data_IF_250957664281
#
_entry.id   IF_250957664281
#
_cell.length_a   1.000
_cell.length_b   1.000
_cell.length_c   1.000
_cell.angle_alpha   90.00
_cell.angle_beta   90.00
_cell.angle_gamma   90.00
#
_symmetry.space_group_name_H-M   'P 1'
#
loop_
_entity.id
_entity.type
_entity.pdbx_description
1 polymer ?
#
# COMPACT_ATOMS: atom_id res chain seq x y z
N UNK A 1 -1.20 12.97 -38.77
CA UNK A 1 -0.81 12.17 -37.72
C UNK A 1 -1.42 12.24 -36.57
N UNK A 2 -2.50 11.28 -36.36
CA UNK A 2 -3.22 10.87 -34.57
C UNK A 2 -2.84 9.64 -34.15
N UNK A 3 -2.24 9.38 -33.09
CA UNK A 3 -2.03 8.02 -32.84
C UNK A 3 -3.77 7.69 -32.26
N UNK A 4 -3.99 6.44 -32.77
CA UNK A 4 -5.19 6.43 -32.54
C UNK A 4 -5.40 6.09 -30.69
N UNK A 5 -6.37 7.22 -30.32
CA UNK A 5 -6.46 7.16 -28.63
C UNK A 5 -7.30 5.54 -28.46
N UNK A 6 -6.72 4.32 -27.83
CA UNK A 6 -6.73 3.29 -27.57
C UNK A 6 -7.36 3.60 -26.27
N UNK A 7 -8.70 4.05 -26.47
CA UNK A 7 -10.05 4.25 -25.34
C UNK A 7 -10.65 2.51 -26.07
N UNK A 8 -10.59 1.81 -24.83
CA UNK A 8 -11.95 0.91 -25.26
C UNK A 8 -13.03 1.57 -24.85
N UNK A 9 -14.15 1.47 -26.00
CA UNK A 9 -15.05 2.10 -25.48
C UNK A 9 -16.45 1.34 -25.38
N UNK A 10 -15.50 0.48 -25.06
CA UNK A 10 -16.40 -1.60 -24.56
C UNK A 10 -16.91 -1.04 -22.76
N UNK A 11 -17.48 -0.71 -22.29
CA UNK A 11 -17.44 -0.78 -20.71
C UNK A 11 -17.35 -1.58 -20.11
N UNK A 12 -16.80 -2.99 -20.32
CA UNK A 12 -16.13 -3.85 -19.85
C UNK A 12 -14.63 -3.83 -19.67
N UNK A 13 -14.00 -2.77 -20.82
CA UNK A 13 -12.70 -2.88 -20.62
C UNK A 13 -12.48 -1.41 -19.88
N UNK A 14 -13.38 -1.58 -18.81
CA UNK A 14 -12.87 -0.44 -17.27
C UNK A 14 -11.99 -0.89 -16.57
N UNK A 15 -10.74 -0.89 -16.55
CA UNK A 15 -9.82 -1.55 -15.43
C UNK A 15 -9.98 -0.34 -14.26
N UNK A 16 -9.34 -0.78 -12.95
CA UNK A 16 -8.95 -0.08 -11.65
C UNK A 16 -8.43 -0.57 -11.03
N UNK A 17 -7.45 -0.07 -10.19
CA UNK A 17 -6.58 -0.58 -9.13
C UNK A 17 -7.01 -0.68 -8.17
N UNK A 18 -7.06 -2.41 -7.27
CA UNK A 18 -7.74 -2.80 -5.97
C UNK A 18 -6.49 -2.70 -4.82
N UNK A 19 -6.32 -2.70 -3.72
CA UNK A 19 -5.52 -3.03 -2.77
C UNK A 19 -5.46 -3.71 -1.47
N UNK A 20 -5.03 -4.19 -1.07
CA UNK A 20 -4.96 -5.18 0.30
C UNK A 20 -4.99 -3.71 1.47
N UNK A 21 -5.49 -4.37 2.55
CA UNK A 21 -5.25 -3.73 3.46
C UNK A 21 -3.45 -3.72 4.19
N UNK A 22 -3.53 -2.64 4.79
CA UNK A 22 -2.01 -2.73 4.81
C UNK A 22 -1.27 -3.36 6.02
N UNK A 23 0.06 -3.57 5.62
CA UNK A 23 0.88 -4.56 6.54
C UNK A 23 1.00 -4.03 7.76
N UNK A 24 1.44 -4.47 8.75
CA UNK A 24 2.10 -4.64 9.96
C UNK A 24 2.96 -3.24 9.86
N UNK A 25 3.39 -2.19 10.89
CA UNK A 25 4.63 -1.71 10.35
C UNK A 25 5.59 -2.17 10.88
N UNK A 26 6.66 -1.88 10.34
CA UNK A 26 8.40 -2.43 10.05
C UNK A 26 8.80 -2.70 11.64
N UNK A 27 8.05 -1.38 12.02
CA UNK A 27 8.83 -1.41 13.99
C UNK A 27 7.66 -1.94 14.20
N UNK A 28 7.75 -2.54 15.81
CA UNK A 28 6.90 -2.65 16.40
C UNK A 28 6.69 -1.73 17.74
N UNK A 29 8.06 -1.08 17.86
CA UNK A 29 7.90 -0.20 18.67
C UNK A 29 9.62 0.51 18.68
N UNK A 30 9.06 2.00 19.01
CA UNK A 30 10.71 2.74 18.86
C UNK A 30 10.76 3.81 17.63
N UNK A 31 9.62 4.23 17.10
CA UNK A 31 9.03 5.18 16.70
C UNK A 31 8.59 5.21 15.03
N UNK A 32 9.24 5.36 14.30
CA UNK A 32 8.98 5.72 12.49
C UNK A 32 9.52 4.20 12.02
N UNK A 33 8.45 3.96 11.20
CA UNK A 33 8.80 2.76 10.10
C UNK A 33 7.83 3.03 8.41
N UNK A 34 7.21 1.80 7.86
CA UNK A 34 7.30 1.80 6.85
C UNK A 34 5.68 0.81 6.83
N UNK A 35 4.85 0.14 6.27
CA UNK A 35 3.75 -0.39 6.12
C UNK A 35 3.40 -0.26 4.60
N UNK A 36 3.54 -1.75 3.93
CA UNK A 36 3.24 -2.21 2.86
C UNK A 36 1.57 -2.63 1.96
N UNK A 37 1.57 -2.49 1.09
CA UNK A 37 0.36 -3.16 0.67
C UNK A 37 0.33 -3.55 -0.81
N UNK A 38 -0.40 -4.67 -1.23
CA UNK A 38 -0.82 -4.99 -2.61
C UNK A 38 -1.02 -4.34 -3.01
N UNK A 39 -1.18 -4.29 -4.77
CA UNK A 39 -2.00 -3.89 -5.51
C UNK A 39 -1.98 -4.47 -7.02
N UNK A 40 -3.60 -4.51 -7.37
CA UNK A 40 -3.49 -5.23 -8.36
C UNK A 40 -4.87 -4.59 -9.12
N UNK A 41 -4.24 -4.42 -10.47
CA UNK A 41 -5.12 -4.02 -11.61
C UNK A 41 -6.14 -5.01 -12.01
N UNK A 42 -7.09 -4.77 -11.71
CA UNK A 42 -8.45 -5.71 -11.73
C UNK A 42 -9.49 -5.10 -13.06
N UNK A 43 -10.29 -5.87 -13.87
CA UNK A 43 -11.29 -5.47 -14.59
C UNK A 43 -12.76 -5.32 -13.67
N UNK A 44 -13.04 -3.57 -13.86
CA UNK A 44 -14.29 -3.38 -12.72
C UNK A 44 -15.29 -4.39 -12.46
N UNK A 45 -15.64 -4.88 -13.78
CA UNK A 45 -16.80 -5.69 -14.12
C UNK A 45 -16.83 -7.19 -13.53
N UNK A 46 -15.91 -6.89 -13.70
CA UNK A 46 -15.82 -8.92 -12.77
C UNK A 46 -14.70 -9.30 -12.50
N UNK A 47 -13.93 -8.45 -11.57
CA UNK A 47 -13.01 -8.11 -9.95
C UNK A 47 -11.52 -9.12 -10.52
N UNK A 48 -11.66 -9.50 -11.76
CA UNK A 48 -10.31 -10.27 -12.26
C UNK A 48 -9.28 -9.59 -12.92
N UNK A 49 -8.09 -9.91 -12.39
CA UNK A 49 -6.67 -9.42 -13.18
C UNK A 49 -6.84 -8.79 -14.45
N UNK A 50 -6.82 -7.64 -14.59
CA UNK A 50 -6.52 -7.04 -15.74
C UNK A 50 -5.29 -6.33 -16.62
N UNK A 51 -4.14 -7.58 -16.02
CA UNK A 51 -2.51 -7.35 -16.80
C UNK A 51 -1.96 -5.85 -16.56
N UNK A 52 -1.86 -5.33 -17.77
CA UNK A 52 -1.27 -4.28 -17.76
C UNK A 52 -1.90 -3.11 -18.51
N UNK A 53 -3.75 -3.32 -18.19
CA UNK A 53 -4.70 -2.68 -18.65
C UNK A 53 -4.92 -0.99 -17.92
N UNK A 54 -4.31 -1.00 -16.26
CA UNK A 54 -4.41 0.22 -15.38
C UNK A 54 -3.12 1.24 -16.16
N UNK A 55 -1.99 0.53 -16.31
CA UNK A 55 -0.98 1.26 -16.73
C UNK A 55 -1.12 2.11 -18.08
N UNK A 56 -1.67 1.01 -19.02
CA UNK A 56 -1.83 1.14 -20.60
C UNK A 56 -3.10 2.30 -20.74
N UNK A 57 -4.14 2.76 -19.47
CA UNK A 57 -5.31 3.24 -19.40
C UNK A 57 -4.69 4.60 -18.28
N UNK A 58 -3.28 4.70 -18.12
CA UNK A 58 -2.51 5.35 -17.17
C UNK A 58 -3.31 6.42 -16.34
N UNK A 59 -3.82 5.03 -15.43
CA UNK A 59 -4.57 5.01 -14.11
C UNK A 59 -3.74 5.39 -12.85
N UNK A 60 -3.46 6.23 -12.25
CA UNK A 60 -2.80 6.73 -11.18
C UNK A 60 -2.88 5.35 -10.04
N UNK A 61 -1.58 4.38 -9.89
CA UNK A 61 -1.47 3.84 -8.93
C UNK A 61 -1.90 4.47 -7.59
N UNK A 62 -2.49 3.64 -6.53
CA UNK A 62 -2.22 3.95 -5.20
C UNK A 62 -0.83 4.00 -4.58
N UNK A 63 -0.85 4.04 -3.89
CA UNK A 63 0.77 4.45 -2.93
C UNK A 63 0.45 2.40 -2.35
N UNK A 64 1.88 2.28 -2.59
CA UNK A 64 2.44 0.86 -2.01
C UNK A 64 3.04 0.77 -0.86
N UNK A 65 3.53 1.80 -0.49
CA UNK A 65 4.29 1.75 1.10
C UNK A 65 4.25 3.38 1.83
N UNK A 66 3.57 3.31 2.52
CA UNK A 66 3.55 4.59 3.69
C UNK A 66 4.29 4.59 5.18
N UNK A 67 4.17 5.34 5.39
CA UNK A 67 5.22 5.73 6.71
C UNK A 67 3.80 5.36 7.61
N UNK A 68 4.48 4.83 8.86
CA UNK A 68 3.86 4.45 10.14
C UNK A 68 4.57 4.70 10.94
N UNK A 69 4.40 5.50 12.49
CA UNK A 69 4.72 5.45 13.82
C UNK A 69 3.95 4.46 14.51
N UNK A 70 4.84 4.07 15.84
CA UNK A 70 5.06 3.14 16.73
C UNK A 70 5.22 4.15 17.96
N UNK A 71 4.71 3.37 18.89
CA UNK A 71 4.81 4.04 20.44
C UNK A 71 6.25 3.83 20.67
N UNK A 72 7.21 4.57 21.71
CA UNK A 72 8.40 3.97 22.67
C UNK A 72 8.16 2.79 23.04
N UNK A 73 9.21 2.15 22.60
CA UNK A 73 9.84 0.87 23.22
C UNK A 73 9.79 0.40 24.83
N UNK A 74 9.24 -0.35 25.08
CA UNK A 74 9.13 -0.88 26.85
C UNK A 74 10.72 -0.68 27.03
N UNK A 75 11.35 -0.04 27.61
CA UNK A 75 12.95 -0.13 28.13
C UNK A 75 12.54 -1.54 29.02
N UNK A 76 13.60 -2.36 28.95
CA UNK A 76 14.00 -3.24 29.77
C UNK A 76 14.22 -2.52 31.36
N UNK A 77 13.48 -2.05 32.11
CA UNK A 77 13.96 -1.14 33.27
C UNK A 77 14.26 -2.45 34.24
N UNK A 78 15.44 -2.85 33.96
CA UNK A 78 16.56 -4.07 35.10
C UNK A 78 16.07 -3.40 36.18
N UNK A 79 15.40 -3.47 36.88
CA UNK A 79 15.01 -3.08 38.75
C UNK A 79 16.06 -2.12 38.80
N UNK A 80 16.48 -0.81 39.07
CA UNK A 80 17.14 -0.38 39.49
C UNK A 80 16.42 -0.16 40.66
N UNK A 81 16.93 -0.62 41.60
CA UNK A 81 16.20 -0.61 43.12
C UNK A 81 17.15 0.58 43.62
N UNK A 82 16.81 1.43 43.84
CA UNK A 82 17.40 2.67 44.36
C UNK A 82 18.33 2.42 45.07
N UNK A 83 19.30 2.80 44.86
CA UNK A 83 20.71 3.15 46.22
C UNK A 83 21.02 4.19 46.36
N UNK A 84 19.92 4.46 47.20
CA UNK A 84 19.87 5.45 48.14
C UNK A 84 20.27 5.26 49.53
N UNK A 85 21.53 5.54 50.09
CA UNK A 85 21.80 5.19 51.44
C UNK A 85 21.78 4.35 52.62
#
# INVERSE_FOLDING_TARGET
MTKPDITCENPFCRAKWEVSEWSKCSVSCGGTGYQYREQKCVWEHTGQSAGSACYDAKIEAPTAVQQCHTKPCKTCESSRTLLIS
#
